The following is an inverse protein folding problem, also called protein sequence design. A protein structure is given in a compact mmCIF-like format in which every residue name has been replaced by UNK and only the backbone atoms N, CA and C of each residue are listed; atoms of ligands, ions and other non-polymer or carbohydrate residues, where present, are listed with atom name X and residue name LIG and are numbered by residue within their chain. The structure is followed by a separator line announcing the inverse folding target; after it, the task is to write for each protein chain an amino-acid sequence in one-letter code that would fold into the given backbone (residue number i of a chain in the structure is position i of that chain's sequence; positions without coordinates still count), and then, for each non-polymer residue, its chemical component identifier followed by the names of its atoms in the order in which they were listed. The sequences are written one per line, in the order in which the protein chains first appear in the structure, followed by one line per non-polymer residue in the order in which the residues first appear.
data_IF_516751794334
#
_entry.id   IF_516751794334
#
_cell.length_a   1.000
_cell.length_b   1.000
_cell.length_c   1.000
_cell.angle_alpha   90.00
_cell.angle_beta   90.00
_cell.angle_gamma   90.00
#
_symmetry.space_group_name_H-M   'P 1'
#
loop_
_entity.id
_entity.type
_entity.pdbx_description
1 polymer ?
#
# COMPACT_ATOMS: atom_id res chain seq x y z
N UNK A 1 3.58 11.72 4.01
CA UNK A 1 3.11 10.72 3.38
C UNK A 1 2.36 11.79 1.69
N UNK A 2 2.35 13.20 2.18
CA UNK A 2 1.41 13.91 1.31
C UNK A 2 1.53 13.37 -0.49
N UNK A 3 2.91 13.13 -0.43
CA UNK A 3 2.83 13.29 -2.37
C UNK A 3 2.75 11.81 -2.78
N UNK A 4 2.06 10.76 -2.07
CA UNK A 4 1.84 9.63 -2.69
C UNK A 4 0.56 9.66 -2.60
N UNK A 5 0.06 8.81 -4.40
CA UNK A 5 -0.83 8.79 -4.96
C UNK A 5 -1.78 8.03 -3.93
N UNK A 6 -2.84 7.90 -4.36
CA UNK A 6 -3.56 6.70 -3.28
C UNK A 6 -3.33 5.60 -3.66
N UNK A 7 -3.70 5.45 -5.22
CA UNK A 7 -3.20 3.59 -5.53
C UNK A 7 -0.95 3.69 -5.18
N UNK A 8 -0.41 4.60 -5.02
CA UNK A 8 0.75 3.99 -4.37
C UNK A 8 1.17 3.81 -3.11
N UNK A 9 0.07 4.69 -2.40
CA UNK A 9 -0.43 4.68 -0.87
C UNK A 9 -0.61 2.88 -0.46
N UNK A 10 -1.86 2.84 -1.20
CA UNK A 10 -2.21 1.28 -1.13
C UNK A 10 -1.26 0.18 -1.53
N UNK A 11 -0.55 0.40 -2.86
CA UNK A 11 0.34 -0.56 -2.47
C UNK A 11 1.25 -0.75 -1.53
N UNK A 12 1.79 0.15 -1.12
CA UNK A 12 3.05 0.41 -0.15
C UNK A 12 2.90 0.25 1.04
N UNK A 13 1.57 0.44 1.38
CA UNK A 13 1.05 -0.48 2.79
C UNK A 13 0.71 -1.80 2.15
N UNK A 14 0.13 -2.33 1.27
CA UNK A 14 0.36 -3.63 0.95
C UNK A 14 1.16 -4.80 1.09
N UNK A 15 2.30 -4.09 0.39
CA UNK A 15 3.62 -4.62 -0.07
C UNK A 15 4.39 -4.75 1.69
N UNK A 16 3.84 -3.40 2.41
CA UNK A 16 5.07 -3.17 3.72
C UNK A 16 4.27 -4.41 4.51
N UNK A 17 2.99 -4.72 4.38
CA UNK A 17 2.64 -6.07 4.93
C UNK A 17 3.13 -7.38 4.85
N UNK A 18 3.27 -7.46 3.24
CA UNK A 18 3.34 -8.61 2.94
C UNK A 18 4.89 -9.08 3.10
N UNK A 19 5.71 -8.14 3.42
CA UNK A 19 7.18 -8.30 3.32
C UNK A 19 7.50 -8.35 5.31
N UNK A 20 6.28 -8.29 5.98
CA UNK A 20 6.99 -8.15 7.57
C UNK A 20 7.93 -7.02 7.85
N UNK A 21 7.74 -5.95 7.38
CA UNK A 21 8.41 -4.44 7.41
C UNK A 21 8.03 -4.07 8.98
N UNK A 22 8.71 -3.27 9.49
CA UNK A 22 8.62 -2.49 10.47
C UNK A 22 7.45 -1.70 10.82
N UNK A 23 7.22 -2.58 12.25
CA UNK A 23 5.82 -2.18 12.46
C UNK A 23 5.51 -0.48 12.85
N UNK A 24 6.30 0.49 13.04
CA UNK A 24 5.98 1.85 13.02
C UNK A 24 6.33 2.50 11.71
N UNK A 25 7.17 1.72 10.81
CA UNK A 25 6.56 1.98 9.10
C UNK A 25 5.19 1.41 8.38
N UNK A 26 4.79 0.45 9.01
CA UNK A 26 3.44 -0.03 8.55
C UNK A 26 2.38 1.16 9.35
N UNK A 27 2.37 1.51 10.47
CA UNK A 27 1.47 2.49 10.87
C UNK A 27 1.73 3.63 10.38
N UNK A 28 2.77 4.40 10.41
CA UNK A 28 2.48 5.56 9.22
C UNK A 28 1.87 5.45 7.81
N UNK A 29 2.00 4.38 7.61
CA UNK A 29 0.92 4.00 6.68
C UNK A 29 -0.65 4.04 6.65
N UNK A 30 -0.64 3.64 7.94
CA UNK A 30 -2.16 2.67 8.20
C UNK A 30 -2.91 4.20 8.12
N UNK A 31 -1.84 5.29 9.37
CA UNK A 31 -2.17 6.41 9.28
C UNK A 31 -2.38 7.74 8.26
N UNK A 32 -1.44 7.11 7.49
CA UNK A 32 -2.23 8.10 5.87
C UNK A 32 -3.07 7.65 5.19
N UNK A 33 -3.41 6.46 5.41
CA UNK A 33 -4.94 5.60 4.69
C UNK A 33 -5.97 6.02 5.48
N UNK A 34 -6.16 5.92 7.14
CA UNK A 34 -7.00 7.05 7.68
C UNK A 34 -7.09 8.26 7.04
N UNK A 35 -5.92 9.15 7.24
CA UNK A 35 -6.39 10.17 7.12
C UNK A 35 -6.78 10.70 5.92
N UNK A 36 -6.83 9.69 4.81
CA UNK A 36 -7.64 9.71 3.16
C UNK A 36 -8.56 8.99 3.41
N UNK A 37 -9.22 8.71 4.48
CA UNK A 37 -10.27 8.02 4.77
C UNK A 37 -10.07 7.00 3.44
N UNK A 38 -9.27 6.01 3.36
CA UNK A 38 -9.00 4.84 2.46
C UNK A 38 -9.22 3.63 3.28
N UNK A 39 -10.15 3.03 2.66
CA UNK A 39 -10.69 1.79 4.06
C UNK A 39 -10.41 0.99 2.42
N UNK A 40 -9.18 -0.19 2.95
CA UNK A 40 -8.39 -0.96 2.34
C UNK A 40 -9.41 -2.48 2.62
N UNK A 41 -10.40 -2.67 3.47
CA UNK A 41 -10.92 -3.96 3.39
C UNK A 41 -11.80 -3.63 2.08
N UNK A 42 -12.26 -2.49 1.13
CA UNK A 42 -12.78 -2.79 -0.05
C UNK A 42 -12.08 -2.62 -0.83
N UNK A 43 -11.01 -2.79 -1.37
CA UNK A 43 -9.88 -2.69 -2.20
C UNK A 43 -9.79 -4.07 -3.23
N UNK A 44 -10.14 -3.96 -3.96
CA UNK A 44 -10.15 -6.00 -4.41
C UNK A 44 -8.45 -5.91 -4.97
N UNK A 45 -7.97 -6.72 -4.09
CA UNK A 45 -6.17 -6.23 -4.58
C UNK A 45 -6.29 -7.00 -6.20
N UNK A 46 -5.66 -6.32 -7.01
CA UNK A 46 -5.29 -6.32 -8.07
C UNK A 46 -4.34 -7.91 -8.37
N UNK A 47 -5.01 -8.66 -8.85
CA UNK A 47 -4.51 -9.97 -9.19
C UNK A 47 -3.20 -9.77 -9.91
N UNK A 48 -2.41 -10.17 -8.95
CA UNK A 48 -0.57 -9.82 -9.66
C UNK A 48 -0.55 -10.25 -11.38
N UNK A 49 -0.50 -9.34 -11.28
CA UNK A 49 -0.47 -9.11 -13.15
C UNK A 49 1.07 -8.61 -12.90
N UNK A 50 2.05 -9.41 -12.98
CA UNK A 50 3.42 -9.58 -13.05
C UNK A 50 3.70 -8.99 -14.49
N UNK A 51 3.70 -7.22 -14.28
CA UNK A 51 4.97 -6.98 -15.36
C UNK A 51 6.48 -6.88 -15.25
N UNK A 52 6.80 -8.52 -16.11
CA UNK A 52 7.74 -8.92 -16.22
C UNK A 52 8.33 -7.45 -17.45
N UNK A 53 9.18 -6.71 -16.64
CA UNK A 53 10.42 -6.18 -17.14
C UNK A 53 11.07 -7.43 -17.81
N UNK A 54 11.38 -7.80 -18.94
CA UNK A 54 11.69 -8.46 -20.65
C UNK A 54 12.80 -6.97 -20.63
N UNK A 55 13.89 -7.10 -20.51
CA UNK A 55 14.92 -6.39 -20.72
C UNK A 55 15.57 -7.09 -21.99
#
# INVERSE_FOLDING_TARGET
MWRLTDELLVESYMRAKSLGLDKDFVALLEDELNHRNIFIQYIKMPSSSTKSFSI
#
